data_IF_265658619753
#
_entry.id   IF_265658619753
#
_cell.length_a   1.000
_cell.length_b   1.000
_cell.length_c   1.000
_cell.angle_alpha   90.00
_cell.angle_beta   90.00
_cell.angle_gamma   90.00
#
_symmetry.space_group_name_H-M   'P 1'
#
loop_
_entity.id
_entity.type
_entity.pdbx_description
1 polymer ?
#
# COMPACT_ATOMS: atom_id res chain seq x y z
N UNK A 1 -23.94 7.68 58.15
CA UNK A 1 -24.49 6.44 57.11
C UNK A 1 -25.07 7.04 55.71
N UNK A 2 -23.52 6.71 54.81
CA UNK A 2 -23.60 7.28 53.18
C UNK A 2 -24.21 7.59 52.80
N UNK A 3 -24.30 8.93 52.19
CA UNK A 3 -24.72 10.11 51.23
C UNK A 3 -24.16 9.07 50.06
N UNK A 4 -24.71 8.36 49.18
CA UNK A 4 -24.26 7.74 47.38
C UNK A 4 -24.63 8.77 46.75
N UNK A 5 -23.87 9.70 46.47
CA UNK A 5 -23.97 10.71 45.06
C UNK A 5 -24.05 9.48 43.46
N UNK A 6 -24.46 9.07 42.69
CA UNK A 6 -24.21 8.29 42.04
C UNK A 6 -24.27 9.58 40.76
N UNK A 7 -22.74 9.82 40.09
CA UNK A 7 -22.31 10.40 39.04
C UNK A 7 -23.62 9.86 38.11
N UNK A 8 -23.66 10.66 36.84
CA UNK A 8 -23.72 10.29 35.61
C UNK A 8 -23.60 9.24 34.74
N UNK A 9 -24.31 8.09 34.70
CA UNK A 9 -23.59 6.89 33.33
C UNK A 9 -23.69 7.38 32.09
N UNK A 10 -22.37 7.74 31.51
CA UNK A 10 -22.56 7.57 30.06
C UNK A 10 -23.47 7.41 29.47
N UNK A 11 -24.43 8.00 28.62
CA UNK A 11 -25.32 7.04 27.54
C UNK A 11 -24.58 6.19 26.55
N UNK A 12 -25.07 5.41 26.20
CA UNK A 12 -24.59 4.16 25.36
C UNK A 12 -25.18 4.84 23.75
N UNK A 13 -25.34 6.16 23.16
CA UNK A 13 -25.58 6.23 22.57
C UNK A 13 -24.69 7.20 22.16
N UNK A 14 -23.51 7.22 21.97
CA UNK A 14 -23.18 8.32 20.72
C UNK A 14 -23.08 7.65 19.30
N UNK A 15 -24.29 7.62 18.74
CA UNK A 15 -24.42 7.07 17.63
C UNK A 15 -23.13 7.55 17.20
N UNK A 16 -22.43 6.59 16.64
CA UNK A 16 -20.90 7.15 15.54
C UNK A 16 -21.31 7.46 14.57
N UNK A 17 -20.54 8.81 14.06
CA UNK A 17 -20.94 9.56 12.79
C UNK A 17 -21.64 9.08 11.45
N UNK A 18 -22.16 9.05 10.99
CA UNK A 18 -22.36 8.43 9.46
C UNK A 18 -21.23 8.21 8.46
N UNK A 19 -20.34 8.98 8.74
CA UNK A 19 -19.46 9.13 7.64
C UNK A 19 -18.40 8.13 8.55
N UNK A 20 -18.19 7.54 9.90
CA UNK A 20 -17.39 6.95 10.40
C UNK A 20 -17.81 5.28 9.63
N UNK A 21 -18.43 5.09 9.38
CA UNK A 21 -19.50 4.01 8.73
C UNK A 21 -19.90 3.21 7.46
N UNK A 22 -18.90 4.46 6.71
CA UNK A 22 -19.35 4.08 5.44
C UNK A 22 -17.60 2.80 5.23
N UNK A 23 -18.26 1.59 5.39
CA UNK A 23 -17.68 0.80 5.51
C UNK A 23 -16.54 0.39 4.24
N UNK A 24 -15.67 0.37 4.46
CA UNK A 24 -14.09 -0.22 3.48
C UNK A 24 -14.84 -1.31 2.54
N UNK A 25 -15.61 -0.99 1.97
CA UNK A 25 -16.39 -1.94 0.99
C UNK A 25 -15.66 -1.46 -0.49
N UNK A 26 -14.58 -2.17 -0.68
CA UNK A 26 -14.05 -2.11 -2.12
C UNK A 26 -15.08 -2.36 -3.32
N UNK A 27 -15.81 -3.40 -3.46
CA UNK A 27 -17.41 -3.13 -4.01
C UNK A 27 -18.18 -1.87 -3.75
N UNK A 28 -17.98 -1.48 -3.21
CA UNK A 28 -19.30 -0.24 -3.05
C UNK A 28 -18.38 1.11 -4.23
N UNK A 29 -19.73 1.67 -4.51
CA UNK A 29 -18.85 2.84 -5.82
C UNK A 29 -18.57 4.42 -4.98
N UNK A 30 -18.71 3.94 -3.74
CA UNK A 30 -18.58 5.53 -2.96
C UNK A 30 -17.14 5.40 -1.99
N UNK A 31 -16.94 4.01 -2.10
CA UNK A 31 -15.79 3.79 -0.89
C UNK A 31 -14.65 3.97 -1.01
N UNK A 32 -14.01 4.73 0.03
CA UNK A 32 -13.04 5.81 -0.41
C UNK A 32 -11.60 4.93 0.10
N UNK A 33 -11.53 3.30 0.16
CA UNK A 33 -10.05 2.48 0.21
C UNK A 33 -9.53 1.88 -1.17
N UNK A 34 -10.94 2.50 -2.53
CA UNK A 34 -10.75 2.27 -4.17
C UNK A 34 -9.62 2.80 -4.45
N UNK A 35 -9.23 4.18 -3.73
CA UNK A 35 -8.31 5.10 -4.49
C UNK A 35 -6.78 4.65 -3.69
N UNK A 36 -6.48 4.21 -2.32
CA UNK A 36 -5.60 3.60 -1.72
C UNK A 36 -5.02 2.32 -1.91
N UNK A 37 -6.18 1.15 -2.78
CA UNK A 37 -6.03 0.51 -3.43
C UNK A 37 -5.39 0.17 -4.90
N UNK A 38 -5.93 1.53 -5.54
CA UNK A 38 -5.15 1.47 -7.07
C UNK A 38 -3.80 2.22 -6.42
N UNK A 39 -3.41 2.72 -5.75
CA UNK A 39 -2.08 3.20 -5.28
C UNK A 39 -1.41 2.40 -5.32
N UNK A 40 -1.63 1.25 -4.59
CA UNK A 40 -0.76 0.36 -3.85
C UNK A 40 -0.74 -0.96 -4.78
N UNK A 41 -1.70 -1.08 -5.69
CA UNK A 41 -1.59 -1.96 -6.40
C UNK A 41 -1.01 -1.77 -8.06
N UNK A 42 -1.21 -0.66 -8.37
CA UNK A 42 -0.29 0.20 -9.31
C UNK A 42 1.19 -0.41 -9.83
N UNK A 43 1.33 -1.23 -10.88
CA UNK A 43 2.82 -1.25 -11.04
C UNK A 43 3.68 -1.25 -10.33
N UNK A 44 4.33 -0.13 -10.52
CA UNK A 44 5.22 0.58 -9.86
C UNK A 44 5.55 0.63 -8.61
N UNK A 45 4.25 0.65 -7.77
CA UNK A 45 3.94 1.08 -6.24
C UNK A 45 4.34 -0.19 -5.59
N UNK A 46 3.76 -1.41 -6.33
CA UNK A 46 3.62 -2.77 -5.65
C UNK A 46 4.86 -2.96 -5.79
N UNK A 47 5.82 -3.03 -6.85
CA UNK A 47 7.32 -3.32 -7.24
C UNK A 47 8.20 -2.64 -6.28
N UNK A 48 8.21 -1.28 -5.95
CA UNK A 48 8.64 -0.74 -5.45
C UNK A 48 8.33 -0.94 -2.96
N UNK A 49 6.74 -0.97 -3.24
CA UNK A 49 6.54 -1.43 -1.68
C UNK A 49 7.61 -2.92 -1.55
N UNK A 50 7.16 -3.65 -2.25
CA UNK A 50 8.05 -5.31 -2.03
C UNK A 50 9.65 -5.30 -2.31
N UNK A 51 10.40 -4.05 -2.62
CA UNK A 51 11.69 -3.68 -3.17
C UNK A 51 12.07 -2.90 -1.37
N UNK A 52 11.33 -2.17 -0.62
CA UNK A 52 11.30 -2.29 0.80
C UNK A 52 11.20 -2.63 1.59
N UNK A 53 11.03 -4.00 1.53
CA UNK A 53 10.31 -4.47 2.46
C UNK A 53 12.04 -5.25 3.04
N UNK A 54 12.78 -5.89 2.71
CA UNK A 54 14.33 -5.83 3.23
C UNK A 54 14.59 -4.87 3.86
N UNK A 55 15.14 -3.82 3.50
CA UNK A 55 16.00 -2.59 4.10
C UNK A 55 15.47 -1.03 3.40
N UNK A 56 15.65 -0.36 3.73
CA UNK A 56 15.88 1.00 3.31
C UNK A 56 16.51 1.16 1.90
N UNK A 57 15.80 2.06 1.43
CA UNK A 57 16.60 2.28 -0.22
C UNK A 57 16.78 3.95 -0.41
N UNK A 58 18.26 3.92 -1.29
CA UNK A 58 18.23 5.57 -2.37
C UNK A 58 17.21 5.46 -3.55
N UNK A 59 16.90 6.42 -3.76
CA UNK A 59 16.07 6.34 -5.23
C UNK A 59 16.50 5.53 -6.49
N UNK A 60 18.31 6.19 -6.75
CA UNK A 60 18.57 4.41 -7.54
C UNK A 60 18.58 3.41 -7.18
N UNK A 61 19.14 3.05 -6.22
CA UNK A 61 19.22 1.62 -5.69
C UNK A 61 17.40 1.19 -5.98
N UNK A 62 16.57 1.53 -5.49
CA UNK A 62 14.77 1.35 -6.65
C UNK A 62 14.88 1.09 -7.51
N UNK A 63 15.35 2.08 -8.12
CA UNK A 63 15.48 2.32 -10.28
C UNK A 63 16.05 1.34 -10.41
N UNK A 64 16.93 0.89 -10.37
CA UNK A 64 17.92 -0.04 -10.58
C UNK A 64 16.87 -1.93 -10.01
N UNK A 65 16.63 -1.86 -9.32
CA UNK A 65 15.71 -3.52 -8.14
C UNK A 65 14.49 -3.27 -9.63
N UNK A 66 13.55 -2.23 -9.34
CA UNK A 66 12.45 -2.18 -10.19
C UNK A 66 12.62 -1.53 -11.53
N UNK A 67 13.23 -3.38 -12.40
CA UNK A 67 13.87 -2.42 -13.79
C UNK A 67 12.56 -1.99 -14.59
N UNK A 68 12.97 -1.96 -15.32
CA UNK A 68 12.33 -1.02 -16.38
C UNK A 68 11.22 -0.05 -16.19
N UNK A 69 11.17 0.67 -15.26
CA UNK A 69 10.47 1.82 -14.19
C UNK A 69 11.13 3.04 -15.14
N UNK A 70 10.55 4.13 -15.48
CA UNK A 70 11.38 5.53 -15.85
C UNK A 70 11.78 6.56 -14.40
N UNK A 71 12.52 7.42 -14.48
CA UNK A 71 12.69 8.27 -13.55
C UNK A 71 11.46 9.01 -12.88
N UNK A 72 10.59 9.22 -13.85
CA UNK A 72 9.25 9.86 -13.63
C UNK A 72 8.23 9.26 -13.07
N UNK A 73 8.27 7.86 -13.17
CA UNK A 73 7.20 6.78 -12.88
C UNK A 73 7.54 6.39 -11.46
N UNK A 74 8.43 6.09 -11.12
CA UNK A 74 9.02 5.88 -10.02
C UNK A 74 9.28 7.28 -8.78
N UNK A 75 9.32 8.39 -9.02
CA UNK A 75 8.91 9.46 -8.44
C UNK A 75 7.47 9.66 -7.79
N UNK A 76 6.62 9.17 -8.96
CA UNK A 76 5.21 9.32 -9.00
C UNK A 76 5.09 8.13 -7.97
N UNK A 77 4.94 7.10 -8.05
CA UNK A 77 4.30 6.71 -7.04
C UNK A 77 4.78 6.11 -5.69
N UNK A 78 6.45 6.65 -5.26
CA UNK A 78 7.01 7.20 -4.16
C UNK A 78 6.58 8.25 -3.13
N UNK A 79 6.24 9.44 -4.26
CA UNK A 79 5.19 10.22 -3.51
C UNK A 79 3.81 9.78 -3.39
N UNK A 80 3.03 9.19 -4.08
CA UNK A 80 2.26 8.56 -3.78
C UNK A 80 2.12 7.86 -2.39
N UNK A 81 2.53 6.60 -2.52
CA UNK A 81 2.95 5.90 -1.34
C UNK A 81 3.08 7.00 -0.08
N UNK A 82 4.19 7.87 -0.31
CA UNK A 82 4.36 8.92 0.73
C UNK A 82 3.37 9.32 1.43
N UNK A 83 2.19 9.73 0.68
CA UNK A 83 1.08 10.66 0.72
C UNK A 83 0.26 9.73 1.61
N UNK A 84 -0.04 8.87 1.27
CA UNK A 84 -1.06 7.80 1.55
C UNK A 84 -0.53 6.96 2.76
N UNK A 85 0.87 7.26 3.19
CA UNK A 85 1.79 6.64 4.45
C UNK A 85 1.79 5.30 4.46
N UNK A 86 2.11 4.79 3.45
CA UNK A 86 2.80 3.49 3.26
C UNK A 86 4.42 3.51 3.04
N UNK A 87 5.17 4.76 2.55
CA UNK A 87 6.39 5.07 2.38
C UNK A 87 6.49 5.98 3.70
N UNK A 88 8.22 5.94 4.03
CA UNK A 88 8.20 7.90 4.34
C UNK A 88 10.17 7.42 3.51
N UNK A 89 9.52 8.90 3.30
CA UNK A 89 10.82 9.70 2.80
C UNK A 89 11.97 10.28 3.69
N UNK A 90 12.93 10.21 4.02
CA UNK A 90 13.96 10.37 4.88
C UNK A 90 15.19 11.27 4.31
N UNK A 91 15.33 12.55 4.31
CA UNK A 91 17.11 13.27 4.19
C UNK A 91 18.32 12.88 4.94
N UNK A 92 18.84 11.87 4.69
CA UNK A 92 19.99 11.43 5.37
C UNK A 92 21.20 12.40 5.58
N UNK A 93 21.71 13.07 6.74
CA UNK A 93 22.58 14.18 6.77
C UNK A 93 23.72 13.91 6.99
N UNK A 94 24.48 12.20 6.23
CA UNK A 94 25.79 11.83 5.95
C UNK A 94 26.51 12.94 4.66
N UNK A 95 27.53 12.39 4.90
CA UNK A 95 28.54 12.70 3.57
C UNK A 95 29.01 12.11 2.46
N UNK A 96 27.90 11.92 1.56
CA UNK A 96 27.29 12.93 1.09
C UNK A 96 26.11 12.58 1.58
N UNK A 97 24.95 13.91 1.78
CA UNK A 97 23.86 13.88 2.04
C UNK A 97 23.05 12.88 1.06
N UNK A 98 22.25 12.47 1.50
CA UNK A 98 21.30 11.47 0.27
C UNK A 98 19.70 11.54 0.83
N UNK A 99 18.90 10.86 -0.55
CA UNK A 99 17.29 10.20 0.38
C UNK A 99 17.12 9.23 0.52
N UNK A 100 16.61 8.45 1.14
CA UNK A 100 16.00 7.64 1.79
C UNK A 100 14.78 6.86 1.67
N UNK A 101 14.31 5.98 1.04
CA UNK A 101 12.86 5.66 1.22
C UNK A 101 12.57 4.15 2.18
N UNK A 102 11.87 4.27 3.23
CA UNK A 102 11.62 3.00 4.12
C UNK A 102 10.20 3.08 4.12
N UNK A 103 9.28 1.42 4.42
CA UNK A 103 8.12 1.12 4.70
C UNK A 103 8.15 1.79 6.07
N UNK A 104 6.89 2.80 5.91
CA UNK A 104 5.93 2.79 7.59
C UNK A 104 5.62 1.59 8.36
N UNK A 105 4.99 1.66 9.31
CA UNK A 105 4.18 0.39 10.34
C UNK A 105 2.94 -0.31 9.06
N UNK A 106 2.67 0.73 9.14
CA UNK A 106 1.55 0.11 7.84
C UNK A 106 2.15 -0.44 6.47
N UNK A 107 3.11 0.42 5.91
CA UNK A 107 3.48 -0.49 4.50
C UNK A 107 4.21 -1.50 5.17
N UNK A 108 4.91 -1.98 6.25
CA UNK A 108 5.68 -3.35 6.83
C UNK A 108 4.63 -4.41 6.55
N UNK A 109 3.53 -4.40 7.03
CA UNK A 109 2.23 -4.84 7.12
C UNK A 109 1.91 -5.55 5.60
N UNK A 110 1.45 -4.47 5.07
CA UNK A 110 0.93 -4.43 3.64
C UNK A 110 2.04 -5.26 2.78
N UNK A 111 3.71 -4.85 2.77
CA UNK A 111 4.05 -5.18 1.65
C UNK A 111 4.54 -6.76 1.46
N UNK A 112 4.52 -7.85 2.65
CA UNK A 112 4.20 -8.96 2.53
C UNK A 112 3.31 -9.55 1.86
N UNK A 113 1.84 -9.40 1.93
CA UNK A 113 1.00 -9.07 1.35
C UNK A 113 0.95 -9.36 0.41
N UNK A 114 1.25 -8.10 -0.46
CA UNK A 114 1.26 -7.70 -2.00
C UNK A 114 2.57 -8.79 -2.37
N UNK A 115 3.84 -9.31 -1.90
CA UNK A 115 4.77 -10.37 -1.97
C UNK A 115 4.06 -11.14 -2.39
N UNK A 116 3.26 -11.78 -1.09
CA UNK A 116 2.56 -13.22 -1.30
C UNK A 116 1.87 -13.35 -2.70
N UNK A 117 1.39 -12.26 -3.54
CA UNK A 117 0.38 -11.88 -4.76
C UNK A 117 1.29 -12.22 -5.79
N UNK A 118 2.52 -11.61 -5.59
CA UNK A 118 3.48 -11.68 -6.56
C UNK A 118 3.60 -13.05 -7.34
N UNK A 119 4.38 -13.31 -6.04
CA UNK A 119 4.81 -14.70 -6.16
C UNK A 119 3.90 -15.70 -6.85
N UNK A 120 3.00 -15.88 -5.96
CA UNK A 120 1.48 -16.63 -6.56
C UNK A 120 1.13 -16.45 -8.16
N UNK A 121 1.30 -14.81 -8.39
CA UNK A 121 0.77 -14.93 -9.84
C UNK A 121 2.16 -14.97 -10.92
N UNK A 122 3.21 -14.72 -10.79
CA UNK A 122 4.69 -15.30 -10.92
C UNK A 122 4.97 -16.91 -11.28
N UNK A 123 4.46 -17.58 -10.31
CA UNK A 123 3.89 -19.09 -10.20
C UNK A 123 2.56 -19.40 -10.95
N UNK A 124 1.91 -18.87 -11.54
CA UNK A 124 0.74 -18.69 -12.23
C UNK A 124 0.91 -18.62 -14.01
N UNK A 125 1.88 -18.29 -14.22
CA UNK A 125 2.36 -17.52 -15.52
C UNK A 125 2.34 -18.68 -16.31
N UNK A 126 2.87 -20.03 -16.55
CA UNK A 126 2.79 -20.96 -17.29
C UNK A 126 1.22 -21.35 -17.85
N UNK A 127 0.05 -21.42 -16.89
CA UNK A 127 -1.44 -21.13 -17.06
C UNK A 127 -1.89 -20.25 -17.90
N UNK A 128 -1.25 -18.97 -17.56
CA UNK A 128 -1.84 -17.81 -17.91
C UNK A 128 -1.51 -17.55 -19.67
N UNK A 129 -0.27 -18.02 -19.75
CA UNK A 129 -0.01 -18.24 -20.99
C UNK A 129 -0.65 -19.18 -22.37
N UNK A 130 -1.13 -20.48 -21.42
CA UNK A 130 -1.61 -21.38 -22.32
C UNK A 130 -3.33 -21.04 -22.43
N UNK A 131 -3.93 -20.37 -21.45
CA UNK A 131 -5.20 -19.82 -21.39
C UNK A 131 -5.23 -18.81 -22.37
N UNK A 132 -4.04 -18.03 -22.55
CA UNK A 132 -3.99 -17.03 -23.77
C UNK A 132 -4.05 -17.65 -25.02
N UNK A 133 -3.35 -18.81 -25.73
CA UNK A 133 -3.50 -19.43 -26.46
C UNK A 133 -4.48 -19.77 -26.93
N UNK A 134 -5.22 -20.45 -26.49
CA UNK A 134 -6.35 -21.12 -26.03
C UNK A 134 -7.67 -19.81 -26.62
N UNK A 135 -7.25 -18.77 -25.99
CA UNK A 135 -8.06 -17.56 -26.48
C UNK A 135 -7.90 -16.93 -27.83
N UNK A 136 -6.55 -17.04 -28.51
CA UNK A 136 -6.38 -16.75 -29.62
C UNK A 136 -6.62 -17.66 -30.38
N UNK A 137 -7.10 -18.52 -30.29
CA UNK A 137 -7.09 -19.66 -31.37
C UNK A 137 -8.80 -20.09 -31.48
N UNK A 138 -9.76 -19.58 -30.47
CA UNK A 138 -11.01 -19.27 -30.72
C UNK A 138 -11.52 -18.13 -31.51
N UNK A 139 -10.66 -17.13 -32.00
CA UNK A 139 -10.91 -15.70 -32.54
C UNK A 139 -10.77 -15.99 -33.95
#
# INVERSE_FOLDING_TARGET
>A
MSVSTSGPRPSPDRAADPVEQLAADVFSRRCTSREALEHVTGKWSLLALTALLDQPHRFGELRRRVDGVSEKMLSQSLQTLERDGWVHREVRSTIPPHVEYRLTDAGRELAPRLLALITFVEAAVPAVHAARAEHDTRD
#
